data_IF_237797603063
#
_entry.id   IF_237797603063
#
_cell.length_a   1.000
_cell.length_b   1.000
_cell.length_c   1.000
_cell.angle_alpha   90.00
_cell.angle_beta   90.00
_cell.angle_gamma   90.00
#
_symmetry.space_group_name_H-M   'P 1'
#
loop_
_entity.id
_entity.type
_entity.pdbx_description
1 polymer ?
#
# COMPACT_ATOMS: atom_id res chain seq x y z
N UNK A 1 -14.86 10.54 36.15
CA UNK A 1 -14.10 8.87 35.64
C UNK A 1 -14.07 9.14 34.05
N UNK A 2 -12.89 8.95 33.55
CA UNK A 2 -13.00 8.55 32.36
C UNK A 2 -12.23 7.53 31.82
N UNK A 3 -13.42 6.62 31.27
CA UNK A 3 -12.81 5.45 30.79
C UNK A 3 -11.55 5.48 29.87
N UNK A 4 -10.46 5.02 30.24
CA UNK A 4 -9.63 4.43 29.90
C UNK A 4 -9.46 3.41 28.66
N UNK A 5 -10.58 3.08 27.80
CA UNK A 5 -10.29 2.21 26.73
C UNK A 5 -9.06 1.66 26.00
N UNK A 6 -7.89 1.33 26.94
CA UNK A 6 -6.35 1.28 26.32
C UNK A 6 -6.87 0.10 25.43
N UNK A 7 -6.45 0.21 24.26
CA UNK A 7 -6.53 -0.79 23.28
C UNK A 7 -5.16 -1.84 23.64
N UNK A 8 -5.29 -2.68 24.67
CA UNK A 8 -3.96 -3.67 25.03
C UNK A 8 -3.87 -4.57 23.67
N UNK A 9 -2.36 -4.07 23.13
CA UNK A 9 -1.85 -5.07 21.97
C UNK A 9 -1.77 -5.91 22.76
N UNK A 10 -1.68 -7.38 22.28
CA UNK A 10 -1.77 -8.41 22.72
C UNK A 10 -0.05 -9.23 22.89
N UNK A 11 0.69 -8.16 22.56
CA UNK A 11 2.08 -8.17 22.48
C UNK A 11 2.98 -6.69 22.49
N UNK A 12 3.62 -6.95 23.60
CA UNK A 12 4.39 -5.85 23.44
C UNK A 12 5.57 -5.67 22.58
N UNK A 13 5.90 -4.38 22.34
CA UNK A 13 7.28 -4.16 21.31
C UNK A 13 8.75 -5.35 21.00
N UNK A 14 8.41 -5.48 22.46
CA UNK A 14 9.95 -6.41 22.53
C UNK A 14 9.21 -7.88 22.84
N UNK A 15 8.07 -8.23 22.91
CA UNK A 15 7.91 -9.52 23.13
C UNK A 15 7.83 -10.18 21.71
N UNK A 16 8.18 -11.57 21.63
CA UNK A 16 8.72 -12.28 20.26
C UNK A 16 7.11 -13.49 21.00
N UNK A 17 6.31 -13.47 20.18
CA UNK A 17 4.93 -14.33 20.39
C UNK A 17 5.65 -15.90 19.63
N UNK A 18 4.91 -17.00 20.33
CA UNK A 18 5.59 -18.17 19.53
C UNK A 18 5.95 -18.26 18.37
N UNK A 19 6.98 -19.19 17.92
CA UNK A 19 7.53 -19.23 16.72
C UNK A 19 6.34 -19.71 15.45
N UNK A 20 5.41 -20.31 15.74
CA UNK A 20 4.06 -20.70 15.01
C UNK A 20 3.58 -19.09 14.84
N UNK A 21 3.21 -18.90 15.58
CA UNK A 21 2.18 -17.66 15.41
C UNK A 21 3.01 -16.42 14.93
N UNK A 22 4.34 -16.38 15.27
CA UNK A 22 5.20 -14.78 14.56
C UNK A 22 5.01 -15.18 13.28
N UNK A 23 5.06 -16.75 13.10
CA UNK A 23 5.56 -17.12 11.17
C UNK A 23 4.23 -16.63 10.66
N UNK A 24 3.00 -16.97 11.32
CA UNK A 24 2.12 -16.91 10.58
C UNK A 24 1.31 -15.76 10.20
N UNK A 25 1.69 -14.56 11.32
CA UNK A 25 1.61 -13.38 11.91
C UNK A 25 2.57 -12.58 10.21
N UNK A 26 3.53 -12.69 10.30
CA UNK A 26 4.61 -12.53 9.57
C UNK A 26 4.30 -12.37 8.03
N UNK A 27 3.71 -14.10 7.77
CA UNK A 27 3.51 -14.38 6.35
C UNK A 27 2.41 -13.26 5.79
N UNK A 28 1.05 -13.54 6.78
CA UNK A 28 -0.06 -12.49 6.98
C UNK A 28 0.22 -10.74 6.26
N UNK A 29 0.94 -10.52 7.17
CA UNK A 29 1.63 -9.19 7.23
C UNK A 29 2.26 -8.51 5.55
N UNK A 30 3.27 -9.42 5.32
CA UNK A 30 3.81 -9.22 3.66
C UNK A 30 3.11 -9.53 3.04
N UNK A 31 1.82 -10.18 3.33
CA UNK A 31 0.99 -10.70 1.74
C UNK A 31 -0.09 -9.79 2.02
N UNK A 32 -0.35 -8.82 2.74
CA UNK A 32 -1.20 -7.63 2.68
C UNK A 32 -0.14 -6.30 2.57
N UNK A 33 0.68 -6.27 2.97
CA UNK A 33 1.64 -5.20 2.31
C UNK A 33 2.30 -5.71 0.57
N UNK A 34 2.55 -6.26 0.23
CA UNK A 34 2.58 -7.07 -1.07
C UNK A 34 1.19 -6.44 -1.59
N UNK A 35 0.14 -6.59 -1.71
CA UNK A 35 -1.03 -5.88 -2.44
C UNK A 35 -0.94 -4.38 -2.88
N UNK A 36 -0.56 -3.46 -1.86
CA UNK A 36 -0.40 -2.15 -1.75
C UNK A 36 0.56 -1.62 -2.25
N UNK A 37 1.99 -2.48 -2.14
CA UNK A 37 3.56 -1.74 -2.90
C UNK A 37 3.43 -2.43 -4.21
N UNK A 38 2.42 -3.60 -4.97
CA UNK A 38 2.68 -3.96 -6.39
C UNK A 38 1.61 -2.88 -7.05
N UNK A 39 0.48 -2.48 -6.35
CA UNK A 39 -0.10 -1.51 -6.82
C UNK A 39 -0.03 -1.00 -7.75
N UNK A 40 1.05 0.14 -6.81
CA UNK A 40 1.59 1.41 -6.95
C UNK A 40 2.63 1.58 -8.32
N UNK A 41 3.38 0.87 -8.41
CA UNK A 41 4.17 0.66 -9.46
C UNK A 41 3.21 0.30 -10.93
N UNK A 42 2.34 -0.65 -10.96
CA UNK A 42 1.12 -0.94 -12.21
C UNK A 42 1.15 0.54 -12.46
N UNK A 43 -0.17 1.09 -11.42
CA UNK A 43 -0.67 2.52 -11.88
C UNK A 43 0.00 3.72 -12.27
N UNK A 44 1.39 3.58 -11.85
CA UNK A 44 2.48 4.53 -12.59
C UNK A 44 2.72 3.80 -13.89
N UNK A 45 3.21 2.62 -14.03
CA UNK A 45 3.53 2.19 -15.32
C UNK A 45 2.58 2.02 -16.31
N UNK A 46 1.26 2.06 -15.90
CA UNK A 46 -0.07 2.42 -16.82
C UNK A 46 -0.41 3.29 -17.44
N UNK A 47 -0.76 4.47 -16.42
CA UNK A 47 -0.32 5.92 -16.71
C UNK A 47 0.75 6.65 -17.68
N UNK A 48 1.93 5.96 -17.72
CA UNK A 48 2.85 6.27 -18.54
C UNK A 48 3.08 5.22 -19.62
N UNK A 49 1.99 4.24 -19.79
CA UNK A 49 2.28 3.42 -21.39
C UNK A 49 3.49 2.58 -20.82
N UNK A 50 4.28 2.02 -19.78
CA UNK A 50 4.96 1.13 -19.89
C UNK A 50 5.06 -0.22 -20.23
N UNK A 51 6.14 -0.20 -21.07
CA UNK A 51 5.81 -2.08 -21.68
C UNK A 51 5.58 -3.30 -20.21
N UNK A 52 5.41 -4.77 -21.00
CA UNK A 52 5.42 -5.28 -19.67
C UNK A 52 6.60 -5.48 -19.07
N UNK A 53 7.28 -5.57 -19.51
CA UNK A 53 8.78 -6.10 -19.04
C UNK A 53 9.08 -4.78 -18.08
N UNK A 54 9.17 -3.54 -18.37
CA UNK A 54 9.17 -2.30 -17.66
C UNK A 54 8.69 -2.32 -16.12
N UNK A 55 7.02 -2.94 -16.23
CA UNK A 55 6.64 -2.51 -15.73
C UNK A 55 6.56 -3.94 -14.48
N UNK A 56 7.26 -5.48 -14.88
CA UNK A 56 7.96 -5.96 -13.83
C UNK A 56 8.93 -5.54 -13.27
N UNK A 57 9.77 -4.74 -14.01
CA UNK A 57 10.90 -4.31 -13.03
C UNK A 57 10.61 -3.45 -12.01
N UNK A 58 9.46 -2.32 -12.20
CA UNK A 58 9.15 -1.27 -11.85
C UNK A 58 9.03 -2.34 -10.11
N UNK A 59 7.86 -3.18 -10.41
CA UNK A 59 7.30 -3.82 -9.52
C UNK A 59 8.36 -4.57 -8.53
N UNK A 60 9.52 -5.35 -8.63
CA UNK A 60 10.46 -5.62 -8.49
C UNK A 60 11.53 -5.02 -7.72
N UNK A 61 11.86 -3.62 -7.91
CA UNK A 61 12.70 -3.10 -7.41
C UNK A 61 11.15 -2.55 -6.29
N UNK A 62 10.59 -1.96 -6.32
CA UNK A 62 9.43 -1.63 -5.44
C UNK A 62 9.53 -2.46 -3.67
N UNK A 63 9.36 -4.18 -4.46
CA UNK A 63 8.98 -5.23 -3.18
C UNK A 63 10.59 -5.09 -2.92
N UNK A 64 11.55 -5.00 -3.56
CA UNK A 64 12.90 -5.33 -3.01
C UNK A 64 13.28 -4.46 -2.09
N UNK A 65 13.20 -2.82 -2.15
CA UNK A 65 13.76 -1.68 -1.81
C UNK A 65 12.51 -1.54 -0.25
N UNK A 66 11.40 -2.11 -0.56
CA UNK A 66 10.29 -2.16 0.56
C UNK A 66 10.73 -2.81 2.16
N UNK A 67 11.17 -4.01 1.35
CA UNK A 67 11.59 -4.89 2.30
C UNK A 67 12.87 -4.84 2.67
N UNK A 68 13.83 -4.40 2.34
CA UNK A 68 14.88 -3.91 2.73
C UNK A 68 15.25 -2.47 3.62
N UNK A 69 14.43 -1.56 3.16
CA UNK A 69 14.13 -0.59 4.11
C UNK A 69 13.22 -0.76 5.22
N UNK A 70 12.15 -1.45 5.19
CA UNK A 70 11.86 -2.53 6.18
C UNK A 70 12.28 -2.45 7.23
N UNK A 71 13.24 -3.87 6.77
CA UNK A 71 14.85 -4.55 7.64
C UNK A 71 15.47 -3.67 8.34
N UNK A 72 15.81 -2.45 7.59
CA UNK A 72 16.58 -1.49 7.81
C UNK A 72 15.64 -0.57 9.26
N UNK A 73 14.70 -0.73 9.03
CA UNK A 73 13.30 0.30 10.05
C UNK A 73 13.14 -0.42 11.44
N UNK A 74 13.58 -1.90 11.20
CA UNK A 74 12.89 -2.25 12.37
C UNK A 74 14.53 -2.93 13.31
N UNK A 75 15.62 -3.40 12.54
CA UNK A 75 16.50 -3.52 13.06
C UNK A 75 17.54 -2.69 13.49
N UNK A 76 17.48 -1.68 12.63
CA UNK A 76 18.10 -0.30 13.14
C UNK A 76 19.77 -0.83 12.72
N UNK A 77 20.21 0.21 12.14
CA UNK A 77 21.65 0.30 12.04
C UNK A 77 22.56 1.46 12.06
N UNK A 78 23.52 1.26 13.84
CA UNK A 78 23.31 2.76 14.94
C UNK A 78 22.69 4.04 14.63
N UNK A 79 22.88 5.28 14.69
CA UNK A 79 22.04 5.92 14.77
C UNK A 79 20.55 6.44 13.32
N UNK A 80 20.52 5.07 12.19
CA UNK A 80 19.45 4.91 11.05
C UNK A 80 18.38 3.72 11.80
N UNK A 81 17.45 3.92 11.31
CA UNK A 81 16.36 3.46 11.93
C UNK A 81 15.74 3.29 13.51
N UNK A 82 14.06 3.33 13.20
CA UNK A 82 13.57 3.28 14.66
C UNK A 82 13.72 2.05 15.80
N UNK A 83 14.29 0.89 15.33
CA UNK A 83 13.85 -0.35 16.02
C UNK A 83 12.40 -0.63 16.49
N UNK A 84 11.48 -0.08 15.68
CA UNK A 84 10.22 -0.25 15.64
C UNK A 84 9.63 -1.24 14.22
N UNK A 85 8.60 -2.13 14.92
CA UNK A 85 7.89 -2.87 13.75
C UNK A 85 7.01 -1.77 12.39
N UNK A 86 8.13 -0.96 11.92
CA UNK A 86 6.95 -0.42 10.89
C UNK A 86 7.74 -0.44 9.43
N UNK A 87 6.82 -1.14 9.04
CA UNK A 87 6.67 -1.90 7.51
C UNK A 87 6.81 -0.15 6.31
N UNK A 88 7.86 0.03 5.63
CA UNK A 88 7.84 0.62 4.41
C UNK A 88 7.49 0.25 3.13
N UNK A 89 6.76 1.34 2.49
CA UNK A 89 6.07 0.54 1.26
C UNK A 89 5.94 2.21 0.39
N UNK A 90 5.45 1.79 -0.66
CA UNK A 90 5.78 3.18 -1.74
C UNK A 90 4.40 4.30 -1.19
N UNK A 91 4.90 5.42 -1.44
CA UNK A 91 3.27 6.18 -0.74
C UNK A 91 2.60 6.46 -1.90
N UNK A 92 1.30 6.16 -1.86
CA UNK A 92 0.28 6.66 -2.63
C UNK A 92 -0.07 8.47 -2.89
N UNK A 93 1.39 9.35 -2.09
CA UNK A 93 0.95 10.90 -2.46
C UNK A 93 2.18 10.77 -3.54
N UNK A 94 3.46 9.95 -3.54
CA UNK A 94 3.94 9.91 -4.48
C UNK A 94 3.55 9.95 -5.82
N UNK A 95 2.65 8.73 -6.19
CA UNK A 95 1.61 9.02 -7.75
C UNK A 95 1.30 10.31 -8.64
N UNK A 96 1.20 11.15 -7.82
CA UNK A 96 0.47 12.58 -7.85
C UNK A 96 1.58 13.51 -8.37
N UNK A 97 2.83 13.43 -8.04
CA UNK A 97 4.31 14.00 -8.50
C UNK A 97 4.86 13.03 -9.64
N UNK A 98 4.83 11.83 -9.45
CA UNK A 98 5.34 11.23 -10.42
C UNK A 98 5.26 10.79 -11.72
N UNK A 99 3.91 10.58 -12.06
CA UNK A 99 2.94 10.81 -12.97
C UNK A 99 3.34 11.67 -14.10
N UNK A 100 3.18 12.61 -13.87
CA UNK A 100 3.35 14.39 -14.71
C UNK A 100 4.76 14.21 -15.08
N UNK A 101 5.72 14.08 -14.23
CA UNK A 101 6.87 14.22 -14.10
C UNK A 101 7.94 12.96 -15.09
N UNK A 102 6.85 11.75 -15.18
CA UNK A 102 7.23 10.84 -15.78
C UNK A 102 6.96 11.21 -17.50
N UNK A 103 6.15 11.60 -17.53
CA UNK A 103 5.55 11.86 -18.98
C UNK A 103 6.11 13.13 -19.63
N UNK A 104 6.54 13.76 -18.18
CA UNK A 104 7.06 15.21 -19.42
C UNK A 104 8.79 14.50 -20.22
N UNK A 105 9.47 14.15 -18.62
CA UNK A 105 10.68 13.84 -18.72
C UNK A 105 11.12 12.34 -18.19
N UNK A 106 10.40 11.49 -18.57
CA UNK A 106 10.53 10.19 -18.68
C UNK A 106 10.96 9.28 -16.94
N UNK A 107 10.98 8.39 -16.89
CA UNK A 107 10.90 7.26 -15.49
C UNK A 107 12.45 7.59 -15.12
N UNK A 108 13.26 7.70 -15.66
CA UNK A 108 14.75 8.27 -15.29
C UNK A 108 14.55 9.73 -14.14
N UNK A 109 13.57 10.61 -14.74
CA UNK A 109 13.45 11.60 -14.33
C UNK A 109 12.87 11.73 -12.43
N UNK A 110 12.07 10.69 -13.27
CA UNK A 110 11.71 9.99 -11.19
C UNK A 110 12.78 9.81 -10.47
N UNK A 111 13.43 9.17 -10.65
CA UNK A 111 14.29 8.44 -10.39
C UNK A 111 15.39 8.85 -9.45
N UNK A 112 15.54 10.44 -10.51
CA UNK A 112 17.23 11.27 -10.48
C UNK A 112 16.12 12.27 -8.69
N UNK A 113 14.94 12.20 -9.63
CA UNK A 113 14.26 13.14 -8.58
C UNK A 113 13.96 12.51 -6.98
N UNK A 114 13.73 10.73 -7.08
CA UNK A 114 13.29 10.70 -6.05
C UNK A 114 14.71 10.76 -4.93
N UNK A 115 15.63 10.39 -5.48
CA UNK A 115 17.11 10.32 -4.83
C UNK A 115 17.42 11.82 -4.46
N UNK A 116 16.85 13.07 -5.12
CA UNK A 116 17.42 13.87 -4.55
C UNK A 116 16.33 14.34 -3.38
N UNK A 117 14.99 14.02 -3.18
CA UNK A 117 14.41 14.28 -2.15
C UNK A 117 14.37 13.32 -0.87
N UNK A 118 15.64 11.98 -1.65
CA UNK A 118 15.72 11.40 -0.08
C UNK A 118 16.48 12.14 0.26
N UNK A 119 17.52 12.64 -0.37
CA UNK A 119 18.87 13.02 0.27
C UNK A 119 18.40 14.45 0.79
N UNK A 120 17.57 15.32 0.50
CA UNK A 120 16.71 16.25 0.95
C UNK A 120 16.08 15.92 2.33
N UNK A 121 15.05 14.81 2.19
CA UNK A 121 14.39 14.28 3.41
C UNK A 121 14.98 13.64 4.89
N UNK A 122 16.11 13.21 4.36
CA UNK A 122 17.32 13.07 4.91
C UNK A 122 17.72 13.96 5.66
N UNK A 123 17.91 15.25 5.48
CA UNK A 123 18.76 16.39 6.11
C UNK A 123 17.41 17.30 6.76
N UNK A 124 16.76 17.30 6.13
CA UNK A 124 15.23 17.76 7.28
C UNK A 124 15.03 16.48 7.87
N UNK A 125 15.36 15.76 8.20
CA UNK A 125 15.03 14.72 9.03
C UNK A 125 16.47 14.84 10.72
N UNK A 126 17.42 15.28 10.41
CA UNK A 126 17.71 15.97 11.48
C UNK A 126 17.43 17.85 12.18
N UNK A 127 16.56 18.33 11.27
CA UNK A 127 16.25 19.56 11.80
C UNK A 127 14.63 19.38 12.48
N UNK A 128 14.16 17.61 12.96
CA UNK A 128 12.80 17.53 12.79
C UNK A 128 12.00 18.09 14.14
N UNK A 129 12.82 18.56 15.13
CA UNK A 129 12.36 19.19 16.34
C UNK A 129 12.17 20.42 16.08
N UNK A 130 12.08 21.48 15.05
CA UNK A 130 12.66 22.03 14.45
C UNK A 130 10.67 22.18 13.84
N UNK A 131 10.93 21.25 12.60
CA UNK A 131 10.18 21.25 11.59
C UNK A 131 8.63 20.57 12.20
N UNK A 132 8.33 20.04 13.80
CA UNK A 132 7.38 19.78 14.48
C UNK A 132 6.76 21.11 14.64
N UNK A 133 6.51 21.60 14.70
CA UNK A 133 6.51 22.99 15.35
C UNK A 133 5.07 23.59 13.79
N UNK A 134 5.77 23.21 12.77
CA UNK A 134 4.67 23.63 11.71
C UNK A 134 4.01 22.85 10.91
N UNK A 135 3.59 21.71 11.55
CA UNK A 135 2.91 20.56 11.43
C UNK A 135 2.39 20.31 12.73
N UNK A 136 1.37 21.23 13.42
CA UNK A 136 0.55 20.51 14.53
C UNK A 136 -0.68 19.32 14.02
N UNK A 137 -1.16 18.47 14.85
CA UNK A 137 -2.23 17.75 14.84
C UNK A 137 -3.16 17.62 13.32
N UNK A 138 -3.57 19.19 13.80
CA UNK A 138 -4.89 19.60 12.66
C UNK A 138 -4.17 19.55 11.37
N UNK A 139 -3.06 19.59 11.31
CA UNK A 139 -2.58 19.66 9.76
C UNK A 139 -2.26 18.33 9.46
N UNK A 140 -1.35 17.97 10.33
CA UNK A 140 -1.36 16.11 10.18
C UNK A 140 -2.66 15.51 9.49
N UNK A 141 -3.36 15.63 10.60
CA UNK A 141 -4.36 14.58 10.41
C UNK A 141 -5.38 15.56 8.60
N UNK A 142 -5.36 16.71 8.67
CA UNK A 142 -5.89 17.42 7.54
C UNK A 142 -5.09 16.71 5.82
N UNK A 143 -3.57 16.68 6.01
CA UNK A 143 -2.97 16.10 4.97
C UNK A 143 -3.17 14.75 4.66
N UNK A 144 -3.00 13.71 5.90
CA UNK A 144 -3.71 12.75 5.36
C UNK A 144 -5.04 12.28 4.95
N UNK A 145 -6.48 13.41 5.33
CA UNK A 145 -7.54 13.12 4.70
C UNK A 145 -7.28 13.41 3.34
N UNK A 146 -6.68 14.81 2.99
CA UNK A 146 -6.34 14.83 1.53
C UNK A 146 -5.79 13.96 0.78
N UNK A 147 -4.42 12.87 1.43
CA UNK A 147 -4.34 12.20 0.44
C UNK A 147 -5.18 11.23 0.34
N UNK A 148 -6.04 10.67 1.64
CA UNK A 148 -6.83 9.62 1.46
C UNK A 148 -7.99 10.43 0.38
N UNK A 149 -8.74 11.33 0.32
CA UNK A 149 -9.69 11.61 -0.60
C UNK A 149 -8.84 12.18 -2.09
N UNK A 150 -8.00 12.32 -2.34
CA UNK A 150 -7.10 12.19 -3.35
C UNK A 150 -6.92 10.97 -3.92
N UNK A 151 -7.30 9.87 -3.29
CA UNK A 151 -7.03 8.62 -3.64
C UNK A 151 -8.24 7.89 -4.35
N UNK A 152 -9.27 8.75 -4.27
CA UNK A 152 -10.65 8.07 -4.65
C UNK A 152 -10.81 7.91 -6.36
N UNK A 153 -10.13 8.66 -6.25
CA UNK A 153 -9.81 9.06 -7.79
C UNK A 153 -9.51 7.43 -8.81
N UNK A 154 -8.23 7.40 -8.40
CA UNK A 154 -7.30 6.18 -8.36
C UNK A 154 -8.05 4.84 -8.19
N UNK A 155 -8.61 4.68 -6.87
CA UNK A 155 -9.41 3.99 -6.54
C UNK A 155 -10.57 3.39 -7.08
N UNK A 156 -11.35 4.33 -7.33
CA UNK A 156 -12.97 3.89 -8.29
C UNK A 156 -12.02 3.55 -9.69
N UNK A 157 -10.85 4.26 -10.40
CA UNK A 157 -10.71 3.87 -11.55
C UNK A 157 -10.51 1.83 -11.67
N UNK A 158 -9.71 1.45 -10.29
CA UNK A 158 -9.16 0.24 -10.45
C UNK A 158 -10.67 -0.68 -9.74
N UNK A 159 -11.57 0.14 -9.26
CA UNK A 159 -13.12 -0.45 -8.72
C UNK A 159 -13.50 -1.01 -10.37
N UNK A 160 -13.43 0.00 -11.14
CA UNK A 160 -14.50 -0.20 -12.08
C UNK A 160 -13.74 -1.28 -13.48
N UNK A 161 -12.43 -1.52 -12.86
CA UNK A 161 -11.88 -2.37 -14.18
C UNK A 161 -10.26 -1.98 -14.25
N UNK A 162 -9.95 -0.52 -13.85
CA UNK A 162 -8.41 -0.48 -14.32
C UNK A 162 -8.85 0.98 -15.89
N UNK A 163 -7.28 1.54 -15.58
CA UNK A 163 -7.43 3.06 -16.66
C UNK A 163 -7.55 1.85 -18.42
N UNK A 164 -7.98 2.49 -18.54
CA UNK A 164 -7.44 1.71 -20.33
C UNK A 164 -7.99 0.02 -20.75
N UNK A 165 -8.72 -0.11 -19.45
CA UNK A 165 -10.01 -2.01 -19.76
C UNK A 165 -10.94 -1.39 -20.81
N UNK A 166 -10.67 -2.44 -21.90
CA UNK A 166 -12.39 -2.47 -22.72
C UNK A 166 -13.08 -2.58 -22.23
N UNK A 167 -13.59 -2.74 -20.70
CA UNK A 167 -14.68 -3.45 -19.81
C UNK A 167 -14.95 -2.30 -18.73
N UNK A 168 -14.01 -1.03 -19.30
CA UNK A 168 -14.04 0.06 -17.81
C UNK A 168 -15.80 0.16 -17.80
N UNK A 169 -15.97 -0.18 -16.33
CA UNK A 169 -17.64 -0.05 -15.68
C UNK A 169 -18.22 -1.07 -15.87
N UNK A 170 -17.89 -2.16 -16.46
CA UNK A 170 -18.34 -3.60 -16.72
C UNK A 170 -19.21 -3.65 -15.03
N UNK A 171 -20.97 -4.38 -15.29
CA UNK A 171 -21.50 -5.11 -14.66
C UNK A 171 -20.28 -6.04 -13.77
N UNK A 172 -19.88 -7.02 -13.99
CA UNK A 172 -18.81 -7.83 -14.04
C UNK A 172 -17.50 -7.47 -13.25
N UNK A 173 -16.78 -5.93 -13.17
CA UNK A 173 -15.95 -5.94 -12.42
C UNK A 173 -16.35 -5.04 -11.08
N UNK A 174 -17.51 -4.03 -11.52
CA UNK A 174 -18.31 -3.21 -10.19
C UNK A 174 -18.61 -4.55 -9.13
N UNK A 175 -19.70 -5.20 -9.85
CA UNK A 175 -20.10 -6.77 -9.14
C UNK A 175 -19.35 -7.45 -8.21
N UNK A 176 -17.79 -7.69 -8.72
CA UNK A 176 -16.58 -8.45 -8.46
C UNK A 176 -15.85 -7.44 -7.22
N UNK A 177 -15.99 -5.94 -7.89
CA UNK A 177 -14.89 -5.41 -6.65
C UNK A 177 -15.80 -5.02 -5.35
N UNK A 178 -17.45 -4.96 -5.51
CA UNK A 178 -18.45 -4.30 -4.53
C UNK A 178 -18.27 -6.04 -3.56
N UNK A 179 -18.32 -6.87 -4.38
CA UNK A 179 -18.25 -8.55 -3.92
C UNK A 179 -16.84 -8.53 -2.34
N UNK A 180 -15.94 -8.35 -2.66
CA UNK A 180 -14.56 -8.19 -2.23
C UNK A 180 -14.56 -7.35 -1.28
N UNK A 181 -14.92 -5.64 -1.33
CA UNK A 181 -15.37 -4.96 -0.80
C UNK A 181 -16.38 -4.99 0.52
N UNK A 182 -17.52 -5.50 0.22
CA UNK A 182 -18.67 -6.42 1.26
C UNK A 182 -17.91 -7.58 2.32
N UNK A 183 -17.36 -8.44 1.65
CA UNK A 183 -16.55 -9.76 2.18
C UNK A 183 -15.43 -9.10 3.57
N UNK A 184 -14.55 -8.42 2.44
CA UNK A 184 -13.50 -6.88 3.84
C UNK A 184 -13.97 -6.09 4.60
N UNK A 185 -15.36 -5.93 4.91
CA UNK A 185 -16.36 -4.81 5.88
C UNK A 185 -16.99 -5.64 6.86
N UNK A 186 -17.65 -6.76 6.08
CA UNK A 186 -18.13 -8.06 6.99
C UNK A 186 -17.40 -8.74 7.81
N UNK A 187 -16.33 -9.27 7.60
CA UNK A 187 -14.94 -10.05 7.92
C UNK A 187 -14.23 -8.92 9.03
N UNK A 188 -13.99 -7.21 8.66
CA UNK A 188 -13.74 -6.59 9.53
C UNK A 188 -14.24 -6.15 10.68
N UNK A 189 -15.74 -6.17 10.14
CA UNK A 189 -16.49 -5.94 11.04
C UNK A 189 -17.07 -6.84 12.28
N UNK A 190 -17.07 -8.14 11.82
CA UNK A 190 -17.20 -9.39 12.75
C UNK A 190 -16.54 -10.27 13.00
N UNK A 191 -15.47 -10.20 12.16
CA UNK A 191 -14.35 -10.77 12.66
C UNK A 191 -13.57 -10.47 13.90
N UNK A 192 -13.33 -11.89 14.63
CA UNK A 192 -12.66 -12.12 15.65
C UNK A 192 -11.32 -11.84 15.71
N UNK A 193 -9.95 -11.21 16.33
CA UNK A 193 -8.88 -11.09 16.60
C UNK A 193 -8.36 -11.08 14.96
N UNK A 194 -7.55 -12.72 14.61
CA UNK A 194 -7.02 -13.01 13.58
C UNK A 194 -7.42 -12.79 12.10
N UNK A 195 -9.08 -13.29 12.42
CA UNK A 195 -10.16 -13.17 10.96
C UNK A 195 -10.40 -11.86 10.75
N UNK A 196 -10.35 -10.81 11.37
CA UNK A 196 -10.50 -9.15 11.72
C UNK A 196 -9.47 -8.23 10.92
N UNK A 197 -8.22 -9.17 11.21
CA UNK A 197 -6.85 -8.78 11.00
C UNK A 197 -6.43 -9.36 9.44
N UNK A 198 -6.86 -10.47 9.05
CA UNK A 198 -6.50 -10.87 7.47
C UNK A 198 -7.87 -10.94 6.64
N UNK A 199 -9.26 -10.24 6.87
CA UNK A 199 -9.98 -9.90 6.37
C UNK A 199 -9.53 -9.43 4.75
N UNK A 200 -8.72 -8.50 4.76
CA UNK A 200 -8.26 -7.94 3.38
C UNK A 200 -7.44 -9.06 2.55
N UNK A 201 -6.91 -9.55 3.27
CA UNK A 201 -6.32 -10.92 2.83
C UNK A 201 -7.29 -11.89 1.95
N UNK A 202 -8.51 -12.47 3.00
CA UNK A 202 -8.96 -13.27 2.73
C UNK A 202 -10.45 -12.91 1.84
N UNK A 203 -10.41 -11.72 1.97
CA UNK A 203 -11.52 -10.95 0.50
C UNK A 203 -10.41 -10.92 -0.80
N UNK A 204 -9.18 -10.97 -0.68
CA UNK A 204 -8.20 -11.03 -1.76
C UNK A 204 -8.38 -12.47 -3.08
N UNK A 205 -7.96 -13.55 -1.62
CA UNK A 205 -8.57 -14.79 -2.28
C UNK A 205 -9.44 -15.15 -2.72
N UNK A 206 -10.93 -14.59 -1.55
CA UNK A 206 -12.02 -15.24 -2.48
C UNK A 206 -12.63 -14.57 -3.64
N UNK A 207 -12.13 -12.92 -3.69
CA UNK A 207 -12.21 -12.49 -4.81
C UNK A 207 -11.37 -13.02 -6.14
N UNK A 208 -10.15 -13.76 -6.16
CA UNK A 208 -9.27 -13.83 -6.93
C UNK A 208 -9.97 -15.47 -7.49
N UNK A 209 -10.45 -15.77 -6.31
CA UNK A 209 -11.45 -17.32 -6.76
C UNK A 209 -12.62 -17.52 -7.43
N UNK A 210 -13.70 -15.89 -7.52
CA UNK A 210 -14.74 -15.81 -7.96
C UNK A 210 -14.23 -15.25 -9.26
N UNK A 211 -12.90 -14.40 -9.84
CA UNK A 211 -12.63 -14.20 -10.70
C UNK A 211 -12.33 -15.25 -11.95
N UNK A 212 -11.54 -16.29 -11.09
CA UNK A 212 -11.34 -17.32 -12.43
C UNK A 212 -12.09 -18.00 -13.01
N UNK A 213 -13.55 -17.98 -12.93
CA UNK A 213 -14.40 -18.55 -13.88
C UNK A 213 -14.94 -17.22 -14.40
N UNK A 214 -14.69 -15.92 -14.29
CA UNK A 214 -15.26 -14.66 -15.13
C UNK A 214 -14.03 -14.57 -16.21
N UNK A 215 -12.55 -14.90 -15.91
CA UNK A 215 -11.87 -14.82 -17.09
C UNK A 215 -11.72 -16.08 -17.65
N UNK A 216 -12.31 -17.14 -17.25
CA UNK A 216 -12.29 -17.83 -18.43
C UNK A 216 -13.40 -17.73 -19.79
N UNK A 217 -14.62 -16.84 -19.17
CA UNK A 217 -15.36 -15.78 -20.38
C UNK A 217 -14.97 -14.95 -21.15
N UNK A 218 -14.37 -14.05 -20.83
CA UNK A 218 -13.75 -12.68 -21.72
C UNK A 218 -12.63 -13.11 -22.53
N UNK A 219 -11.85 -14.26 -22.13
CA UNK A 219 -11.37 -15.03 -23.48
C UNK A 219 -11.88 -15.71 -24.57
N UNK A 220 -13.01 -15.65 -24.29
CA UNK A 220 -13.52 -16.60 -25.50
C UNK A 220 -13.77 -15.57 -26.47
N UNK A 221 -14.56 -14.29 -26.14
CA UNK A 221 -14.69 -12.82 -26.70
C UNK A 221 -13.64 -12.04 -27.01
N UNK A 222 -12.59 -12.69 -27.48
CA UNK A 222 -11.29 -11.85 -28.41
C UNK A 222 -10.36 -12.50 -28.66
#
# INVERSE_FOLDING_TARGET
MSTNNSIHARYDIDEMPPWGEATLLGVQHVLVMMASNVTLPIVLATAIGATTGETAFLVQVALLVAGLTTFLQTVGFGPVGSRLPIVQGTSFGFLAVSIPLAQDYGIAAVFGGAIFAGAVQVALGFSLRWLQVLFPPLVSGIVVLVIGIGLLPTGMALFAGGNGAADFGSFANLGLASLVLVIMLVLYRFGNGLVGASAVLISLVIGYLVAIPGQGRLRRDQ
#
